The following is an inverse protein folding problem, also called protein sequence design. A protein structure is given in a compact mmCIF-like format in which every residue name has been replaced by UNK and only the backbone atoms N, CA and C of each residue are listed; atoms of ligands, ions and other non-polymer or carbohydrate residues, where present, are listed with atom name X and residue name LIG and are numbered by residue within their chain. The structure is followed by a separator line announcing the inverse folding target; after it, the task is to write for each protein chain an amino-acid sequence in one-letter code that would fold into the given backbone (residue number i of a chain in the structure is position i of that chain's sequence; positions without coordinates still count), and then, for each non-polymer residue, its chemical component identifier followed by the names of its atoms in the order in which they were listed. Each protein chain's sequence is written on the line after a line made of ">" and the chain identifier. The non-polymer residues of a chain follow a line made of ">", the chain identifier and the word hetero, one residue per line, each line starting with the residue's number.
data_IF_728057975639
#
_entry.id   IF_728057975639
#
_cell.length_a   1.000
_cell.length_b   1.000
_cell.length_c   1.000
_cell.angle_alpha   90.00
_cell.angle_beta   90.00
_cell.angle_gamma   90.00
#
_symmetry.space_group_name_H-M   'P 1'
#
loop_
_entity.id
_entity.type
_entity.pdbx_description
1 polymer ?
#
# COMPACT_ATOMS: atom_id res chain seq x y z
N UNK A 1 -2.36 40.46 54.68
CA UNK A 1 -3.12 39.09 53.66
C UNK A 1 -3.03 39.63 52.41
N UNK A 2 -1.96 39.47 51.81
CA UNK A 2 -2.14 40.20 50.31
C UNK A 2 -1.18 39.35 49.25
N UNK A 3 -1.12 38.09 49.06
CA UNK A 3 -0.51 37.12 48.20
C UNK A 3 -1.19 36.39 47.45
N UNK A 4 -2.81 36.84 46.90
CA UNK A 4 -3.46 35.92 46.15
C UNK A 4 -4.25 36.44 44.42
N UNK A 5 -3.56 37.38 44.64
CA UNK A 5 -3.96 38.34 43.15
C UNK A 5 -3.40 38.35 42.35
N UNK A 6 -2.11 37.97 42.34
CA UNK A 6 -1.47 37.56 40.87
C UNK A 6 -0.92 36.59 40.13
N UNK A 7 -2.00 35.50 40.90
CA UNK A 7 -1.90 33.76 40.17
C UNK A 7 -3.10 34.04 39.14
N UNK A 8 -4.35 34.83 39.80
CA UNK A 8 -5.47 34.35 38.77
C UNK A 8 -5.07 35.15 37.42
N UNK A 9 -4.49 36.18 37.34
CA UNK A 9 -4.20 37.69 35.81
C UNK A 9 -3.51 36.81 35.05
N UNK A 10 -2.68 35.75 35.39
CA UNK A 10 -1.57 35.14 34.81
C UNK A 10 -1.96 33.71 34.20
N UNK A 11 -3.67 33.68 34.18
CA UNK A 11 -4.21 31.76 33.78
C UNK A 11 -5.18 32.53 33.35
N UNK A 12 -5.80 33.51 33.23
CA UNK A 12 -6.11 34.18 32.09
C UNK A 12 -6.21 34.65 30.91
N UNK A 13 -5.03 35.09 31.32
CA UNK A 13 -4.20 35.59 30.23
C UNK A 13 -3.50 34.82 29.58
N UNK A 14 -3.41 33.44 29.73
CA UNK A 14 -2.86 32.21 29.33
C UNK A 14 -3.80 31.69 28.42
N UNK A 15 -4.63 31.73 29.02
CA UNK A 15 -6.12 31.34 28.18
C UNK A 15 -6.62 31.81 26.77
N UNK A 16 -6.60 33.16 26.83
CA UNK A 16 -6.22 33.90 25.88
C UNK A 16 -5.49 33.66 24.50
N UNK A 17 -4.00 33.44 24.91
CA UNK A 17 -3.23 32.95 24.31
C UNK A 17 -2.98 31.19 23.70
N UNK A 18 -3.98 30.34 23.76
CA UNK A 18 -3.97 29.29 23.64
C UNK A 18 -4.16 28.67 22.08
N UNK A 19 -3.72 28.42 20.84
CA UNK A 19 -4.47 28.16 19.68
C UNK A 19 -5.21 26.94 20.28
N UNK A 20 -6.36 27.30 19.13
CA UNK A 20 -7.24 26.55 19.12
C UNK A 20 -7.49 24.06 18.66
N UNK A 21 -5.81 24.34 18.56
CA UNK A 21 -5.24 22.92 18.16
C UNK A 21 -4.55 22.65 19.09
N UNK A 22 -4.35 23.16 19.99
CA UNK A 22 -3.84 22.12 20.93
C UNK A 22 -4.58 21.04 21.95
N UNK A 23 -5.27 21.64 22.35
CA UNK A 23 -6.38 20.11 22.60
C UNK A 23 -6.54 19.52 21.62
N UNK A 24 -7.48 19.90 19.89
CA UNK A 24 -8.00 18.26 19.41
C UNK A 24 -6.27 17.65 18.93
N UNK A 25 -5.33 18.22 19.02
CA UNK A 25 -4.18 17.57 18.57
C UNK A 25 -3.54 16.84 19.70
N UNK A 26 -4.39 17.01 21.24
CA UNK A 26 -3.16 16.39 22.33
C UNK A 26 -1.84 16.73 22.46
N UNK A 27 -1.36 17.91 21.95
CA UNK A 27 -0.09 18.20 21.90
C UNK A 27 0.66 18.78 23.28
N UNK A 28 1.89 17.65 23.55
CA UNK A 28 2.25 17.11 24.74
C UNK A 28 3.19 18.02 25.36
N UNK A 29 3.70 19.29 23.97
CA UNK A 29 4.89 20.87 24.86
C UNK A 29 4.14 21.53 25.32
N UNK A 30 4.74 21.61 26.53
CA UNK A 30 4.25 22.35 27.78
C UNK A 30 5.30 23.86 27.53
N UNK A 31 6.44 23.72 27.11
CA UNK A 31 7.24 24.79 26.61
C UNK A 31 6.55 25.53 25.27
N UNK A 32 5.40 25.96 25.10
CA UNK A 32 5.03 27.01 24.16
C UNK A 32 4.07 27.37 23.99
N UNK A 33 3.63 28.19 25.91
CA UNK A 33 3.01 28.79 26.17
C UNK A 33 1.65 28.81 25.94
N UNK A 34 1.42 27.48 25.06
CA UNK A 34 -0.31 27.53 25.16
C UNK A 34 -0.72 27.00 23.74
N UNK A 35 0.79 27.12 22.72
CA UNK A 35 1.08 27.08 21.12
C UNK A 35 1.06 25.41 21.06
N UNK A 36 0.12 24.94 19.56
CA UNK A 36 0.85 23.65 19.31
C UNK A 36 1.91 24.09 18.86
N UNK A 37 2.66 22.60 18.95
CA UNK A 37 4.04 22.85 18.02
C UNK A 37 4.29 23.58 16.60
N UNK A 38 3.19 23.56 15.74
CA UNK A 38 2.51 24.13 14.32
C UNK A 38 2.52 25.42 14.47
N UNK A 39 2.26 25.79 15.83
CA UNK A 39 1.58 27.40 15.85
C UNK A 39 2.79 28.07 16.59
N UNK A 40 3.22 27.38 17.32
CA UNK A 40 5.00 27.79 17.46
C UNK A 40 5.83 27.55 16.74
N UNK A 41 6.10 26.73 15.57
CA UNK A 41 6.70 26.87 14.85
C UNK A 41 6.87 28.03 13.92
N UNK A 42 7.82 28.69 13.80
CA UNK A 42 7.88 30.23 13.28
C UNK A 42 9.44 30.48 12.00
N UNK A 43 9.24 28.75 12.08
CA UNK A 43 10.60 28.91 10.71
C UNK A 43 9.76 28.76 9.80
N UNK A 44 11.11 29.58 8.76
CA UNK A 44 10.64 30.21 7.39
C UNK A 44 10.22 29.11 6.59
N UNK A 45 9.50 29.50 5.19
CA UNK A 45 9.30 28.10 4.41
C UNK A 45 10.70 28.21 3.69
N UNK A 46 11.28 26.61 3.53
CA UNK A 46 12.03 26.58 2.75
C UNK A 46 12.10 26.52 0.87
N UNK A 47 12.50 27.10 -0.21
CA UNK A 47 12.46 26.99 -1.18
C UNK A 47 12.26 25.14 -1.88
N UNK A 48 13.02 24.60 -0.75
CA UNK A 48 12.77 22.97 -1.81
C UNK A 48 11.35 22.17 -0.63
N UNK A 49 11.44 23.21 0.41
CA UNK A 49 10.47 22.27 1.28
C UNK A 49 11.19 21.52 2.17
N UNK A 50 11.73 21.45 2.37
CA UNK A 50 12.75 20.86 3.22
C UNK A 50 13.53 21.21 3.98
N UNK A 51 13.80 20.45 5.23
CA UNK A 51 14.33 21.26 6.83
C UNK A 51 15.40 20.69 6.92
N UNK A 52 16.07 21.57 7.67
CA UNK A 52 17.61 20.84 8.36
C UNK A 52 17.46 19.67 9.34
N UNK A 53 18.20 18.86 9.57
CA UNK A 53 18.02 17.79 10.84
C UNK A 53 19.57 17.22 10.80
N UNK A 54 20.35 16.92 12.23
CA UNK A 54 21.16 16.32 12.07
C UNK A 54 20.75 14.67 12.43
N UNK A 55 21.58 13.97 11.61
CA UNK A 55 21.91 12.63 11.46
C UNK A 55 22.96 12.10 12.08
N UNK A 56 23.39 11.48 13.44
CA UNK A 56 24.38 10.87 13.41
C UNK A 56 25.53 10.36 12.45
N UNK A 57 26.57 10.65 12.41
CA UNK A 57 27.32 9.77 11.63
C UNK A 57 26.89 10.25 10.12
N UNK A 58 26.53 11.17 9.69
CA UNK A 58 26.21 11.97 8.76
C UNK A 58 26.28 13.46 8.83
N UNK A 59 26.24 14.25 10.00
CA UNK A 59 26.11 15.61 10.07
C UNK A 59 24.49 16.72 9.76
N UNK A 60 24.56 17.60 9.15
CA UNK A 60 23.61 18.21 8.83
C UNK A 60 23.17 17.78 7.86
N UNK A 61 22.14 17.61 7.16
CA UNK A 61 21.25 17.22 6.15
C UNK A 61 19.84 17.51 5.65
N UNK A 62 19.43 18.42 4.99
CA UNK A 62 18.23 18.84 4.29
C UNK A 62 17.01 18.17 3.63
N UNK A 63 16.59 17.18 4.42
CA UNK A 63 15.53 15.76 3.93
C UNK A 63 14.60 15.51 5.14
N UNK A 64 14.16 16.46 6.26
CA UNK A 64 13.09 16.79 6.71
C UNK A 64 12.12 17.26 6.14
N UNK A 65 10.68 16.44 7.24
CA UNK A 65 10.01 16.98 6.84
C UNK A 65 9.68 18.60 8.14
N UNK A 66 8.56 19.69 7.83
CA UNK A 66 8.85 20.32 9.12
C UNK A 66 8.47 19.85 10.22
N UNK A 67 7.60 19.36 10.54
CA UNK A 67 7.07 18.70 11.63
C UNK A 67 8.13 17.44 12.29
N UNK A 68 9.31 17.32 11.65
CA UNK A 68 9.82 16.22 11.60
C UNK A 68 10.46 16.40 13.80
N UNK A 69 10.88 17.22 13.91
CA UNK A 69 10.51 18.18 15.15
C UNK A 69 9.88 17.99 15.92
N UNK A 70 8.39 18.13 15.74
CA UNK A 70 7.67 18.29 16.42
C UNK A 70 6.82 17.18 17.68
N UNK A 71 6.22 17.40 18.58
CA UNK A 71 5.58 16.18 19.70
C UNK A 71 4.92 15.25 18.73
N UNK A 72 5.30 14.07 19.32
CA UNK A 72 4.64 12.81 18.74
C UNK A 72 2.85 13.33 18.43
N UNK A 73 2.15 13.72 19.04
CA UNK A 73 0.87 14.15 18.33
C UNK A 73 1.01 14.81 17.68
N UNK A 74 1.69 15.87 17.50
CA UNK A 74 1.96 17.12 16.11
C UNK A 74 1.89 15.98 15.13
N UNK A 75 3.34 15.49 15.47
CA UNK A 75 3.88 14.67 14.46
C UNK A 75 2.64 13.56 13.20
N UNK A 76 1.77 12.99 14.56
CA UNK A 76 0.54 11.93 13.94
C UNK A 76 -0.08 12.64 13.29
N UNK A 77 -0.84 14.37 13.56
CA UNK A 77 -1.80 14.92 13.02
C UNK A 77 -0.94 15.23 11.46
N UNK A 78 0.26 16.12 11.56
CA UNK A 78 0.69 16.17 10.02
C UNK A 78 1.15 15.25 9.13
N UNK A 79 0.90 13.90 9.33
CA UNK A 79 1.88 12.66 8.71
C UNK A 79 0.22 12.35 8.51
N UNK A 80 -0.54 12.42 9.17
CA UNK A 80 -2.33 11.69 8.67
C UNK A 80 -2.79 13.27 7.17
N UNK A 81 -2.38 14.41 7.47
CA UNK A 81 -2.87 15.44 6.73
C UNK A 81 -2.19 15.05 5.19
N UNK A 82 -0.73 14.52 5.69
CA UNK A 82 -0.17 14.65 4.53
C UNK A 82 -0.55 13.13 3.79
N UNK A 83 -1.00 12.14 4.65
CA UNK A 83 -1.43 10.74 3.79
C UNK A 83 -2.45 11.09 3.40
N UNK A 84 -3.62 12.19 3.85
CA UNK A 84 -4.95 12.11 3.07
C UNK A 84 -4.83 13.36 2.15
N UNK A 85 -4.06 14.18 1.93
CA UNK A 85 -4.20 15.05 0.69
C UNK A 85 -3.22 14.38 -0.53
N UNK A 86 -2.50 13.18 -0.18
CA UNK A 86 -1.83 12.28 -1.15
C UNK A 86 -2.85 11.39 -1.45
N UNK A 87 -3.72 10.68 -0.98
CA UNK A 87 -4.88 9.80 -1.52
C UNK A 87 -5.88 10.79 -1.82
N UNK A 88 -6.57 12.02 -2.05
CA UNK A 88 -6.87 12.97 -2.49
C UNK A 88 -5.96 12.95 -4.35
N UNK A 89 -4.85 13.45 -4.24
CA UNK A 89 -3.97 13.88 -5.66
C UNK A 89 -4.40 12.16 -5.87
N UNK A 90 -4.07 10.95 -5.83
CA UNK A 90 -3.77 9.74 -6.36
C UNK A 90 -5.64 9.27 -6.55
N UNK A 91 -6.93 9.54 -5.72
CA UNK A 91 -8.07 9.69 -6.47
C UNK A 91 -8.39 10.37 -7.61
N UNK A 92 -7.82 11.39 -7.32
CA UNK A 92 -8.20 13.19 -8.90
C UNK A 92 -7.15 11.82 -10.07
N UNK A 93 -5.99 11.45 -10.01
CA UNK A 93 -5.56 10.61 -10.93
C UNK A 93 -6.01 9.71 -11.41
N UNK A 94 -6.25 8.70 -10.36
CA UNK A 94 -7.30 7.21 -11.09
C UNK A 94 -8.73 7.85 -11.78
N UNK A 95 -9.14 8.76 -10.96
CA UNK A 95 -10.46 9.64 -11.99
C UNK A 95 -10.43 9.55 -13.50
N UNK A 96 -9.24 10.74 -13.31
CA UNK A 96 -8.89 11.32 -15.31
C UNK A 96 -8.56 9.80 -16.06
N UNK A 97 -7.63 9.09 -15.34
CA UNK A 97 -7.40 7.83 -16.47
C UNK A 97 -8.24 6.72 -16.49
N UNK A 98 -9.42 6.95 -15.46
CA UNK A 98 -11.09 6.16 -15.83
C UNK A 98 -11.62 6.59 -16.88
N UNK A 99 -12.14 8.23 -17.28
CA UNK A 99 -12.61 8.60 -17.80
C UNK A 99 -11.78 9.03 -19.46
N UNK A 100 -10.57 8.86 -19.31
CA UNK A 100 -9.90 8.74 -21.17
C UNK A 100 -9.42 7.04 -21.24
N UNK A 101 -9.69 6.48 -20.58
CA UNK A 101 -9.73 4.91 -20.95
C UNK A 101 -11.95 4.64 -21.61
N UNK A 102 -12.43 5.20 -20.41
CA UNK A 102 -14.01 5.23 -21.09
C UNK A 102 -13.78 5.79 -22.93
N UNK A 103 -13.74 6.89 -22.68
CA UNK A 103 -13.50 7.78 -23.99
C UNK A 103 -12.69 6.84 -24.63
N UNK A 104 -11.81 6.55 -24.90
CA UNK A 104 -11.09 5.44 -25.40
C UNK A 104 -12.03 4.29 -26.03
N UNK A 105 -12.46 3.69 -25.07
CA UNK A 105 -13.62 2.38 -25.61
C UNK A 105 -15.02 2.82 -26.18
N UNK A 106 -15.30 3.80 -26.28
CA UNK A 106 -16.50 4.48 -26.38
C UNK A 106 -16.00 4.61 -28.31
N UNK A 107 -15.25 5.60 -28.44
CA UNK A 107 -14.11 5.73 -29.90
C UNK A 107 -14.07 4.69 -30.41
N UNK A 108 -13.27 3.75 -29.55
CA UNK A 108 -12.83 1.99 -30.25
C UNK A 108 -14.09 1.53 -30.84
N UNK A 109 -15.33 1.46 -30.27
CA UNK A 109 -16.77 0.77 -30.18
C UNK A 109 -17.54 1.61 -31.33
N UNK A 110 -17.35 2.93 -31.44
CA UNK A 110 -18.22 3.76 -32.63
C UNK A 110 -17.05 3.45 -34.11
N UNK A 111 -16.00 3.32 -33.84
CA UNK A 111 -15.32 2.59 -35.46
C UNK A 111 -15.37 1.59 -35.59
N UNK A 112 -15.90 0.32 -34.68
CA UNK A 112 -16.15 -0.71 -34.65
C UNK A 112 -17.45 -1.01 -35.28
N UNK A 113 -18.36 -0.39 -35.01
CA UNK A 113 -19.55 0.03 -35.82
C UNK A 113 -19.50 0.43 -36.83
N UNK A 114 -19.22 1.63 -37.18
CA UNK A 114 -18.89 2.23 -38.54
C UNK A 114 -18.73 1.06 -39.54
N UNK A 115 -17.10 0.52 -39.04
CA UNK A 115 -17.29 -0.44 -40.18
C UNK A 115 -17.56 -1.70 -40.20
N UNK A 116 -18.92 -1.98 -39.34
CA UNK A 116 -19.42 -3.80 -39.57
C UNK A 116 -20.98 -3.50 -40.55
N UNK A 117 -21.10 -1.79 -40.45
CA UNK A 117 -22.19 -1.25 -41.50
C UNK A 117 -21.45 -0.67 -42.95
N UNK A 118 -20.44 -0.93 -42.93
CA UNK A 118 -20.13 -0.45 -44.44
C UNK A 118 -19.59 -2.08 -44.91
N UNK A 119 -19.54 -3.07 -44.22
CA UNK A 119 -19.21 -4.29 -45.22
C UNK A 119 -20.60 -5.00 -45.48
N UNK A 120 -21.67 -4.48 -45.40
CA UNK A 120 -23.11 -5.13 -45.33
C UNK A 120 -23.71 -4.55 -46.87
N UNK A 121 -22.78 -3.43 -47.60
CA UNK A 121 -23.41 -3.61 -48.70
C UNK A 121 -23.07 -4.18 -50.22
N UNK A 122 -21.92 -5.02 -50.03
CA UNK A 122 -21.95 -5.99 -51.20
C UNK A 122 -22.09 -7.54 -50.96
N UNK A 123 -23.37 -7.82 -50.92
CA UNK A 123 -23.39 -9.27 -50.99
C UNK A 123 -24.73 -10.00 -51.02
N UNK A 124 -25.08 -10.15 -52.83
CA UNK A 124 -26.21 -10.81 -53.11
C UNK A 124 -26.73 -12.08 -53.09
N UNK A 125 -28.03 -12.38 -53.00
CA UNK A 125 -28.00 -13.72 -53.40
C UNK A 125 -28.05 -15.03 -52.34
N UNK A 126 -28.80 -15.56 -51.72
CA UNK A 126 -28.92 -16.86 -51.92
C UNK A 126 -30.49 -17.32 -50.75
N UNK A 127 -31.29 -17.61 -50.49
CA UNK A 127 -32.34 -18.14 -49.67
C UNK A 127 -32.44 -19.82 -49.55
N UNK A 128 -32.54 -20.14 -47.89
CA UNK A 128 -33.37 -20.80 -47.23
C UNK A 128 -32.69 -22.49 -46.95
N UNK A 129 -32.61 -23.31 -45.75
CA UNK A 129 -33.41 -23.53 -44.92
C UNK A 129 -32.86 -23.33 -43.45
N UNK A 130 -33.98 -23.34 -42.17
CA UNK A 130 -33.97 -23.46 -40.73
C UNK A 130 -33.37 -24.68 -40.51
N UNK A 131 -32.07 -24.64 -39.75
CA UNK A 131 -32.22 -25.60 -38.77
C UNK A 131 -31.71 -24.94 -37.25
N UNK A 132 -32.13 -25.44 -36.55
CA UNK A 132 -31.85 -24.73 -35.24
C UNK A 132 -30.34 -25.40 -34.52
N UNK A 133 -29.76 -24.32 -33.86
CA UNK A 133 -29.30 -24.52 -32.65
C UNK A 133 -28.79 -23.42 -31.89
N UNK A 134 -29.61 -23.23 -31.16
CA UNK A 134 -29.31 -21.98 -30.17
C UNK A 134 -27.76 -21.86 -29.22
N UNK A 135 -26.95 -21.26 -29.59
CA UNK A 135 -25.49 -21.27 -28.46
C UNK A 135 -25.28 -19.92 -28.51
N UNK A 136 -26.55 -18.74 -27.87
CA UNK A 136 -26.63 -18.35 -27.02
C UNK A 136 -25.76 -18.92 -25.92
N UNK A 137 -24.42 -18.09 -25.72
CA UNK A 137 -23.51 -17.78 -24.39
C UNK A 137 -22.84 -16.30 -24.10
N UNK A 138 -24.21 -15.33 -24.70
CA UNK A 138 -24.33 -14.40 -23.90
C UNK A 138 -23.25 -14.77 -22.10
N UNK A 139 -22.40 -14.41 -21.91
CA UNK A 139 -21.72 -14.87 -20.48
C UNK A 139 -22.40 -13.95 -19.32
N UNK A 140 -23.81 -14.54 -19.26
CA UNK A 140 -24.99 -13.63 -18.44
C UNK A 140 -23.88 -13.29 -16.97
N UNK A 141 -24.40 -11.92 -16.86
CA UNK A 141 -24.12 -11.20 -15.66
C UNK A 141 -24.74 -11.79 -14.41
N UNK A 142 -23.79 -12.69 -13.95
CA UNK A 142 -23.90 -13.27 -12.91
C UNK A 142 -23.88 -12.31 -11.67
N UNK A 143 -24.89 -11.55 -11.22
CA UNK A 143 -25.33 -11.57 -10.06
C UNK A 143 -24.37 -11.26 -9.46
N UNK A 144 -24.44 -9.62 -9.16
CA UNK A 144 -23.72 -8.98 -8.07
C UNK A 144 -23.67 -9.21 -6.79
N UNK A 145 -23.16 -10.80 -6.27
CA UNK A 145 -23.00 -10.61 -5.22
C UNK A 145 -21.64 -10.70 -4.54
N UNK A 146 -21.52 -10.06 -3.24
CA UNK A 146 -20.82 -10.07 -2.80
C UNK A 146 -19.87 -10.62 -1.99
N UNK A 147 -18.87 -11.17 -1.90
CA UNK A 147 -17.76 -12.22 -1.80
C UNK A 147 -17.50 -12.87 -0.66
N UNK A 148 -18.19 -13.75 -0.18
CA UNK A 148 -18.09 -14.08 1.41
C UNK A 148 -16.71 -13.54 2.13
N UNK A 149 -16.17 -13.87 1.58
CA UNK A 149 -14.37 -13.58 2.31
C UNK A 149 -14.64 -11.70 2.70
N UNK A 150 -15.72 -10.76 2.22
CA UNK A 150 -15.47 -9.36 2.39
C UNK A 150 -15.67 -9.47 3.89
N UNK A 151 -16.88 -10.19 4.54
CA UNK A 151 -17.89 -10.32 5.60
C UNK A 151 -16.71 -10.82 6.47
N UNK A 152 -16.08 -12.50 6.14
CA UNK A 152 -15.06 -13.08 7.28
C UNK A 152 -13.88 -12.75 7.44
N UNK A 153 -13.44 -11.42 6.88
CA UNK A 153 -11.55 -11.22 6.58
C UNK A 153 -12.12 -9.22 7.18
N UNK A 154 -13.15 -8.62 7.53
CA UNK A 154 -13.58 -7.66 7.91
C UNK A 154 -12.79 -6.87 6.99
N UNK A 155 -13.45 -6.72 5.78
CA UNK A 155 -12.90 -6.07 4.74
C UNK A 155 -13.33 -4.37 4.60
N UNK A 156 -12.63 -3.05 5.07
CA UNK A 156 -12.61 -1.86 5.42
C UNK A 156 -13.28 -1.74 3.48
N UNK A 157 -13.46 -1.88 2.66
CA UNK A 157 -13.69 -1.93 1.40
C UNK A 157 -15.43 -1.42 1.45
N UNK A 158 -15.30 -0.39 0.84
CA UNK A 158 -17.02 -0.08 0.75
C UNK A 158 -17.35 -0.08 -0.67
N UNK A 159 -17.02 -0.95 -2.01
CA UNK A 159 -17.04 -1.24 -3.28
C UNK A 159 -18.70 -2.02 -2.92
N UNK A 160 -19.40 -1.51 -4.12
CA UNK A 160 -20.91 -2.42 -4.69
C UNK A 160 -20.40 -3.29 -5.93
N UNK A 161 -20.65 -4.47 -5.79
CA UNK A 161 -21.07 -5.04 -4.62
C UNK A 161 -19.78 -5.51 -3.74
N UNK A 162 -19.96 -5.95 -2.66
CA UNK A 162 -18.73 -6.04 -1.43
C UNK A 162 -17.86 -6.69 -2.36
N UNK A 163 -16.66 -6.62 -2.88
CA UNK A 163 -15.84 -7.37 -2.85
C UNK A 163 -14.68 -7.30 -1.75
N UNK A 164 -13.89 -8.49 -1.43
CA UNK A 164 -12.67 -8.08 -0.66
C UNK A 164 -11.29 -7.17 -1.77
N UNK A 165 -10.44 -7.24 -0.72
CA UNK A 165 -8.85 -6.41 -1.43
C UNK A 165 -8.96 -7.89 -2.60
N UNK A 166 -8.55 -9.01 -1.75
CA UNK A 166 -7.81 -10.04 -2.43
C UNK A 166 -9.01 -10.35 -3.76
N UNK A 167 -9.59 -10.42 -3.75
CA UNK A 167 -10.98 -10.51 -4.90
C UNK A 167 -11.17 -9.47 -5.88
N UNK A 168 -10.40 -8.51 -5.62
CA UNK A 168 -10.32 -7.27 -6.40
C UNK A 168 -8.67 -7.56 -7.09
N UNK A 169 -7.94 -8.25 -6.47
CA UNK A 169 -6.43 -7.69 -7.02
C UNK A 169 -6.48 -8.73 -8.25
N UNK A 170 -6.26 -8.23 -9.55
CA UNK A 170 -6.39 -9.05 -10.75
C UNK A 170 -4.80 -9.29 -10.84
N UNK A 171 -3.80 -9.24 -10.29
CA UNK A 171 -2.43 -9.06 -10.35
C UNK A 171 -2.23 -10.19 -10.41
N UNK A 172 -1.16 -10.61 -11.43
CA UNK A 172 -0.18 -12.27 -11.40
C UNK A 172 0.30 -12.70 -10.42
N UNK A 173 0.54 -13.75 -9.77
CA UNK A 173 1.27 -14.85 -8.93
C UNK A 173 2.46 -13.88 -9.73
N UNK A 174 3.10 -13.68 -8.08
CA UNK A 174 4.88 -12.83 -8.15
C UNK A 174 5.45 -13.06 -7.56
N UNK A 175 6.72 -13.23 -7.37
CA UNK A 175 7.35 -13.92 -6.25
C UNK A 175 7.93 -12.26 -5.32
N UNK A 176 7.81 -11.43 -6.02
CA UNK A 176 7.28 -9.80 -5.56
C UNK A 176 6.68 -8.98 -6.10
N UNK A 177 6.82 -7.79 -5.77
CA UNK A 177 5.37 -6.91 -6.37
C UNK A 177 6.23 -5.23 -6.06
N UNK A 178 6.07 -4.43 -6.90
CA UNK A 178 6.79 -3.30 -6.89
C UNK A 178 5.87 -2.46 -5.56
N UNK A 179 6.73 -1.79 -5.25
CA UNK A 179 6.38 -1.02 -3.80
C UNK A 179 7.11 0.24 -3.96
N UNK A 180 6.56 1.47 -3.90
CA UNK A 180 6.74 2.97 -3.84
C UNK A 180 7.35 2.82 -2.27
N UNK A 181 8.83 3.84 -2.30
CA UNK A 181 8.99 4.13 -0.42
C UNK A 181 9.69 5.69 -0.99
N UNK A 182 9.02 6.65 0.06
CA UNK A 182 9.37 7.97 -0.27
C UNK A 182 11.22 8.10 -0.22
N UNK A 183 11.50 8.88 -1.03
CA UNK A 183 12.95 9.33 -1.18
C UNK A 183 13.40 8.02 -1.75
N UNK A 184 13.33 7.04 -2.24
CA UNK A 184 14.14 6.03 -3.00
C UNK A 184 13.31 5.49 -4.28
N UNK A 185 12.39 6.13 -4.46
CA UNK A 185 11.04 5.72 -5.53
C UNK A 185 10.85 4.11 -5.64
N UNK A 186 10.23 3.73 -6.88
CA UNK A 186 9.66 2.11 -7.30
C UNK A 186 10.87 1.43 -6.54
N UNK A 187 10.66 0.39 -5.97
CA UNK A 187 11.37 -1.03 -5.07
C UNK A 187 10.51 -2.63 -5.49
N UNK A 188 11.31 -3.09 -5.79
CA UNK A 188 10.95 -4.84 -6.21
C UNK A 188 11.22 -5.47 -4.48
N UNK A 189 10.03 -5.86 -3.86
CA UNK A 189 10.38 -6.40 -2.83
C UNK A 189 8.95 -6.79 -1.45
N UNK A 190 8.05 -6.03 -2.00
CA UNK A 190 6.79 -6.51 -1.52
C UNK A 190 5.91 -7.72 -1.48
N UNK A 191 5.35 -7.78 -0.48
CA UNK A 191 4.51 -9.09 -0.78
C UNK A 191 3.18 -8.40 -1.41
N UNK A 192 2.01 -9.40 -2.31
CA UNK A 192 0.98 -9.09 -2.76
C UNK A 192 0.21 -8.34 -2.27
N UNK A 193 -0.29 -8.79 -0.96
CA UNK A 193 -0.92 -7.84 0.29
C UNK A 193 -0.25 -6.41 0.66
N UNK A 194 0.22 -6.38 0.91
CA UNK A 194 1.33 -4.91 1.40
C UNK A 194 0.26 -4.00 1.16
N UNK A 195 -0.88 -3.86 0.22
CA UNK A 195 -1.72 -2.61 0.26
C UNK A 195 -3.02 -2.78 0.62
N UNK A 196 -3.16 -4.19 1.27
CA UNK A 196 -4.81 -4.63 1.55
C UNK A 196 -4.79 -3.79 2.45
N UNK A 197 -5.89 -3.75 3.18
CA UNK A 197 -6.95 -3.13 4.15
C UNK A 197 -6.61 -4.09 5.31
N UNK A 198 -6.22 -3.70 6.17
CA UNK A 198 -5.97 -4.38 7.53
C UNK A 198 -6.41 -5.60 7.74
N UNK A 199 -7.73 -6.04 7.66
CA UNK A 199 -8.32 -7.09 8.01
C UNK A 199 -8.38 -8.19 7.05
N UNK A 200 -8.07 -7.92 5.27
CA UNK A 200 -7.54 -8.86 4.10
C UNK A 200 -6.22 -9.15 4.36
N UNK A 201 -5.06 -8.06 5.11
CA UNK A 201 -4.09 -8.17 5.16
C UNK A 201 -3.71 -9.13 6.36
N UNK A 202 -3.84 -8.96 7.35
CA UNK A 202 -3.74 -10.05 8.05
C UNK A 202 -4.64 -11.58 7.72
N UNK A 203 -5.07 -11.44 7.45
CA UNK A 203 -5.72 -13.09 6.44
C UNK A 203 -4.67 -13.57 6.00
N UNK A 204 -3.94 -12.43 5.18
CA UNK A 204 -2.93 -13.20 4.13
C UNK A 204 -1.93 -13.58 5.14
N UNK A 205 -1.16 -12.75 6.29
CA UNK A 205 -0.14 -12.77 6.92
C UNK A 205 -0.19 -14.08 8.00
N UNK A 206 -1.33 -14.48 8.18
CA UNK A 206 -1.79 -16.03 9.28
C UNK A 206 -1.77 -17.11 8.16
N UNK A 207 -2.01 -16.90 7.18
CA UNK A 207 -1.76 -18.35 6.28
C UNK A 207 -0.58 -17.91 5.83
N UNK A 208 -0.10 -17.13 5.31
CA UNK A 208 1.43 -17.26 4.95
C UNK A 208 2.09 -17.52 5.89
N UNK A 209 2.26 -17.50 7.47
CA UNK A 209 2.91 -18.27 8.33
C UNK A 209 2.61 -19.65 8.51
N UNK A 210 1.70 -20.55 8.33
CA UNK A 210 1.70 -21.79 8.49
C UNK A 210 2.46 -22.29 7.58
N UNK A 211 3.25 -23.12 8.37
CA UNK A 211 4.78 -24.23 7.99
C UNK A 211 4.05 -24.90 6.97
N UNK A 212 4.50 -24.26 5.60
CA UNK A 212 4.40 -25.37 4.63
C UNK A 212 5.05 -26.75 4.98
N UNK A 213 4.16 -27.81 5.00
CA UNK A 213 4.32 -29.04 4.99
C UNK A 213 5.00 -29.19 4.12
N UNK A 214 6.52 -29.50 3.72
CA UNK A 214 6.96 -30.25 3.09
C UNK A 214 6.85 -30.65 2.14
N UNK A 215 6.33 -29.95 0.46
CA UNK A 215 5.61 -30.79 -0.50
C UNK A 215 6.49 -31.64 -0.68
N UNK A 216 6.03 -33.35 -0.52
CA UNK A 216 6.86 -34.34 -0.84
C UNK A 216 6.93 -34.04 -2.62
N UNK A 217 8.01 -33.84 -3.02
CA UNK A 217 8.76 -34.02 -3.84
C UNK A 217 8.69 -35.70 -4.52
N UNK A 218 7.40 -35.69 -5.17
CA UNK A 218 7.41 -37.13 -5.85
C UNK A 218 8.35 -37.11 -6.96
N UNK A 219 9.46 -38.17 -6.26
CA UNK A 219 10.42 -38.02 -7.44
C UNK A 219 9.99 -38.55 -8.51
N UNK A 220 10.01 -38.38 -10.00
CA UNK A 220 9.95 -39.08 -11.03
C UNK A 220 10.22 -40.54 -11.01
N UNK A 221 9.26 -41.52 -11.32
CA UNK A 221 9.84 -42.74 -11.54
C UNK A 221 10.75 -43.05 -12.14
N UNK A 222 11.96 -43.37 -12.62
CA UNK A 222 12.59 -43.54 -13.28
C UNK A 222 13.75 -43.04 -13.92
N UNK A 223 14.95 -43.63 -12.44
CA UNK A 223 16.16 -43.48 -13.37
C UNK A 223 16.81 -45.23 -12.30
N UNK A 224 16.92 -46.23 -12.91
CA UNK A 224 17.21 -47.74 -12.52
C UNK A 224 18.95 -47.59 -12.41
N UNK A 225 19.16 -47.90 -11.56
CA UNK A 225 20.93 -48.62 -11.44
C UNK A 225 21.81 -48.00 -11.70
N UNK A 226 23.06 -47.74 -11.22
CA UNK A 226 24.47 -48.26 -10.82
C UNK A 226 24.68 -48.37 -9.33
N UNK A 227 25.26 -49.63 -9.18
CA UNK A 227 25.62 -50.04 -7.84
C UNK A 227 27.38 -49.99 -8.48
N UNK A 228 27.87 -49.00 -7.44
CA UNK A 228 29.10 -48.97 -7.33
C UNK A 228 29.68 -48.57 -5.89
N UNK A 229 30.25 -49.49 -5.24
CA UNK A 229 30.17 -49.10 -4.18
C UNK A 229 32.10 -48.52 -3.68
N UNK A 230 32.21 -47.44 -2.66
CA UNK A 230 33.82 -48.29 -1.62
C UNK A 230 33.88 -47.44 -0.75
N UNK A 231 33.94 -47.77 0.33
CA UNK A 231 34.57 -47.91 1.96
C UNK A 231 34.72 -46.69 1.96
N UNK A 232 34.46 -46.94 3.17
CA UNK A 232 34.80 -45.87 4.62
C UNK A 232 36.66 -45.89 4.74
N UNK A 233 37.12 -44.90 4.82
CA UNK A 233 37.96 -44.70 5.90
C UNK A 233 38.05 -43.38 6.54
N UNK A 234 37.68 -43.76 8.07
CA UNK A 234 37.69 -42.37 9.02
C UNK A 234 39.49 -42.03 8.99
N UNK A 235 39.53 -41.04 9.78
CA UNK A 235 40.45 -40.37 10.64
C UNK A 235 40.04 -38.48 11.21
N UNK A 236 40.69 -38.97 12.25
CA UNK A 236 40.33 -37.97 13.10
C UNK A 236 41.37 -36.94 13.77
N UNK A 237 40.81 -36.24 14.59
CA UNK A 237 42.04 -35.02 15.39
C UNK A 237 42.92 -34.22 13.97
N UNK A 238 43.43 -32.78 14.53
CA UNK A 238 43.41 -32.04 15.75
C UNK A 238 42.98 -30.60 15.56
N UNK A 239 43.00 -29.79 16.75
CA UNK A 239 42.69 -28.25 16.48
C UNK A 239 44.48 -27.73 16.67
N UNK A 240 44.47 -26.96 15.76
CA UNK A 240 45.87 -25.72 16.22
C UNK A 240 45.29 -24.34 16.06
N UNK A 241 45.33 -23.83 17.63
CA UNK A 241 46.61 -23.34 18.35
C UNK A 241 46.12 -21.58 17.76
N UNK A 242 45.80 -20.88 19.22
CA UNK A 242 46.13 -19.40 19.54
C UNK A 242 47.68 -18.81 19.05
N UNK A 243 47.72 -17.41 18.70
CA UNK A 243 48.79 -16.70 18.45
C UNK A 243 47.99 -15.20 18.88
N UNK A 244 47.71 -14.87 19.81
CA UNK A 244 47.94 -13.04 20.33
C UNK A 244 49.55 -12.93 20.38
N UNK A 245 49.52 -11.97 19.47
CA UNK A 245 50.91 -11.08 19.71
C UNK A 245 50.67 -9.80 19.83
N UNK A 246 51.42 -9.19 20.86
CA UNK A 246 51.13 -7.88 21.96
C UNK A 246 51.76 -6.97 20.93
#
# INVERSE_FOLDING_TARGET
>A
MHLNVRLHDRDLARHQRQCTHLEPRACSMTATDGNCCACADQRPRTQSGFYATYIDGRGWVEQATRWAGYCPNCQLAFNNFATVLRRFSMEKRIRQRTRRWLQSSEQANRVHIAQTHNHNHDSNHKTIPTSSTNRGRANLITSEKACDHWQARDCSMTNNPKYCCSCLDKRPNAPSYAQYVDGIGWVMGAVRWAYYCLGCRNHHELTDRQPHEPRRQTRPRGLQRMKGALRLHGSRLRPETLQIMT
#
